data_IF_133741366084
#
_entry.id   IF_133741366084
#
_cell.length_a   1.000
_cell.length_b   1.000
_cell.length_c   1.000
_cell.angle_alpha   90.00
_cell.angle_beta   90.00
_cell.angle_gamma   90.00
#
_symmetry.space_group_name_H-M   'P 1'
#
loop_
_entity.id
_entity.type
_entity.pdbx_description
1 polymer ?
#
# COMPACT_ATOMS: atom_id res chain seq x y z
N UNK A 1 21.20 -38.33 -0.72
CA UNK A 1 19.83 -39.24 -0.29
C UNK A 1 20.10 -38.46 2.17
N UNK A 2 19.18 -38.37 2.02
CA UNK A 2 18.47 -37.31 3.05
C UNK A 2 18.83 -37.57 4.40
N UNK A 3 18.62 -36.14 5.29
CA UNK A 3 18.57 -36.31 6.86
C UNK A 3 18.37 -34.67 6.95
N UNK A 4 17.42 -33.92 8.04
CA UNK A 4 16.04 -34.89 8.82
C UNK A 4 15.79 -33.20 9.22
N UNK A 5 14.30 -33.53 8.78
CA UNK A 5 13.70 -31.82 9.73
C UNK A 5 14.07 -32.20 11.22
N UNK A 6 13.69 -31.13 12.07
CA UNK A 6 13.49 -30.52 13.53
C UNK A 6 12.37 -29.62 13.83
N UNK A 7 11.85 -29.69 14.11
CA UNK A 7 10.48 -28.99 14.76
C UNK A 7 10.91 -28.97 16.51
N UNK A 8 10.79 -27.85 16.87
CA UNK A 8 11.56 -27.63 18.32
C UNK A 8 10.02 -27.24 18.78
N UNK A 9 9.24 -27.56 19.46
CA UNK A 9 8.42 -26.86 20.06
C UNK A 9 8.30 -26.87 21.65
N UNK A 10 8.19 -25.40 21.49
CA UNK A 10 8.07 -25.23 24.04
C UNK A 10 7.35 -24.35 24.00
N UNK A 11 6.35 -24.80 24.43
CA UNK A 11 5.50 -23.26 24.65
C UNK A 11 5.29 -22.04 26.12
N UNK A 12 5.04 -21.08 26.11
CA UNK A 12 4.65 -20.51 27.20
C UNK A 12 3.80 -19.65 26.60
N UNK A 13 2.97 -19.99 27.81
CA UNK A 13 1.29 -19.07 27.69
C UNK A 13 1.72 -18.56 28.86
N UNK A 14 2.12 -16.76 28.70
CA UNK A 14 1.72 -15.76 29.99
C UNK A 14 0.92 -15.41 29.60
N UNK A 15 -0.64 -15.78 30.05
CA UNK A 15 -1.78 -14.26 30.51
C UNK A 15 -1.27 -13.66 31.81
N UNK A 16 -1.77 -12.76 31.62
CA UNK A 16 -1.48 -11.51 32.74
C UNK A 16 -2.61 -10.76 32.60
N UNK A 17 -3.71 -10.53 33.09
CA UNK A 17 -4.80 -9.81 32.72
C UNK A 17 -4.90 -8.83 33.76
N UNK A 18 -4.60 -7.49 34.26
CA UNK A 18 -5.45 -6.50 35.19
C UNK A 18 -6.11 -5.47 34.22
N UNK A 19 -7.10 -5.03 34.52
CA UNK A 19 -8.11 -4.24 33.70
C UNK A 19 -8.12 -3.04 35.16
N UNK A 20 -7.78 -2.29 34.88
CA UNK A 20 -8.78 -0.85 34.10
C UNK A 20 -8.15 0.60 34.81
N UNK A 21 -8.75 1.99 34.76
CA UNK A 21 -9.33 2.72 33.32
C UNK A 21 -8.60 4.00 33.25
N UNK A 22 -8.75 4.60 32.21
CA UNK A 22 -9.08 5.88 31.80
C UNK A 22 -7.23 6.97 32.33
N UNK A 23 -6.75 6.85 31.00
CA UNK A 23 -6.56 8.38 30.39
C UNK A 23 -6.58 8.65 29.06
N UNK A 24 -8.04 9.25 28.75
CA UNK A 24 -8.52 9.97 27.36
C UNK A 24 -6.86 10.65 27.39
N UNK A 25 -5.72 10.10 26.77
CA UNK A 25 -4.76 11.31 26.06
C UNK A 25 -5.27 12.18 24.88
N UNK A 26 -5.63 13.12 25.22
CA UNK A 26 -6.35 14.38 24.07
C UNK A 26 -5.98 13.71 22.83
N UNK A 27 -7.13 14.01 22.03
CA UNK A 27 -7.21 13.79 20.91
C UNK A 27 -6.58 15.52 20.18
N UNK A 28 -5.21 15.22 20.03
CA UNK A 28 -4.62 16.07 18.90
C UNK A 28 -4.22 14.75 18.06
N UNK A 29 -5.53 14.60 17.23
CA UNK A 29 -5.72 14.15 15.61
C UNK A 29 -4.48 14.68 15.13
N UNK A 30 -3.24 14.48 15.15
CA UNK A 30 -2.27 14.37 13.89
C UNK A 30 -2.99 14.44 12.87
N UNK A 31 -3.79 15.31 11.77
CA UNK A 31 -4.00 14.72 10.78
C UNK A 31 -3.18 14.07 10.04
N UNK A 32 -3.46 12.99 9.17
CA UNK A 32 -2.35 11.95 8.55
C UNK A 32 -1.39 12.67 7.84
N UNK A 33 -0.26 12.88 7.92
CA UNK A 33 0.90 13.66 7.34
C UNK A 33 1.49 13.24 6.49
N UNK A 34 -0.48 13.40 5.00
CA UNK A 34 0.66 13.44 3.79
C UNK A 34 2.24 14.35 3.12
N UNK A 35 2.88 13.03 3.36
CA UNK A 35 4.13 13.47 3.00
C UNK A 35 4.59 12.98 1.51
N UNK A 36 4.03 14.05 0.47
CA UNK A 36 4.25 14.02 -0.98
C UNK A 36 5.27 14.91 -1.30
N UNK A 37 6.43 13.67 -1.00
CA UNK A 37 7.88 14.18 -0.91
C UNK A 37 8.43 13.82 -2.17
N UNK A 38 7.17 13.17 -3.25
CA UNK A 38 7.71 13.09 -4.63
C UNK A 38 6.87 13.58 -5.50
N UNK A 39 6.87 14.06 -6.59
CA UNK A 39 6.15 14.64 -8.06
C UNK A 39 5.51 13.15 -8.70
N UNK A 40 4.26 13.39 -8.98
CA UNK A 40 3.27 12.72 -9.82
C UNK A 40 4.52 12.06 -10.72
N UNK A 41 4.05 11.23 -10.97
CA UNK A 41 5.47 10.33 -11.67
C UNK A 41 3.84 9.55 -12.73
N UNK A 42 3.72 9.79 -14.16
CA UNK A 42 3.12 9.47 -15.44
C UNK A 42 3.71 8.20 -16.12
N UNK A 43 2.83 7.21 -15.73
CA UNK A 43 2.72 6.00 -16.88
C UNK A 43 2.07 6.21 -18.59
N UNK A 44 2.77 5.69 -19.04
CA UNK A 44 1.98 5.72 -20.80
C UNK A 44 1.71 3.67 -20.79
N UNK A 45 0.30 3.42 -20.76
CA UNK A 45 0.28 2.23 -20.83
C UNK A 45 -0.45 2.34 -22.23
N UNK A 46 0.15 1.07 -23.15
CA UNK A 46 -0.62 0.53 -24.17
C UNK A 46 -0.37 1.55 -25.47
N UNK A 47 0.20 2.52 -25.35
CA UNK A 47 0.59 4.03 -26.20
C UNK A 47 -0.53 4.66 -25.84
N UNK A 48 -1.36 4.84 -25.53
CA UNK A 48 -2.42 6.01 -25.34
C UNK A 48 -3.41 6.15 -24.21
N UNK A 49 -2.90 4.82 -22.92
CA UNK A 49 -3.52 5.57 -21.98
C UNK A 49 -2.43 6.37 -20.70
N UNK A 50 -3.02 7.41 -19.89
CA UNK A 50 -1.76 8.04 -19.05
C UNK A 50 -2.44 7.64 -17.71
N UNK A 51 -1.74 7.15 -16.93
CA UNK A 51 -1.94 6.96 -15.89
C UNK A 51 -0.78 7.47 -14.58
N UNK A 52 -1.00 8.68 -14.12
CA UNK A 52 -0.59 9.35 -13.05
C UNK A 52 -0.55 8.80 -11.73
N UNK A 53 0.70 8.45 -10.79
CA UNK A 53 0.69 7.68 -9.52
C UNK A 53 1.52 9.01 -9.08
N UNK A 54 1.09 8.62 -7.54
CA UNK A 54 2.01 9.94 -6.48
C UNK A 54 2.17 8.83 -5.50
N UNK A 55 3.25 9.13 -5.24
CA UNK A 55 3.71 7.95 -3.68
C UNK A 55 3.37 8.68 -2.38
N UNK A 56 3.41 8.19 -1.48
CA UNK A 56 2.73 9.04 -0.10
C UNK A 56 3.24 7.65 0.62
N UNK A 57 3.27 8.31 2.09
CA UNK A 57 3.89 8.13 2.85
C UNK A 57 2.98 8.12 4.54
N UNK A 58 2.18 6.92 5.23
CA UNK A 58 1.18 7.78 6.45
C UNK A 58 1.40 6.67 7.00
N UNK A 59 2.03 7.20 8.25
CA UNK A 59 1.97 6.43 9.58
C UNK A 59 3.13 5.21 9.72
N UNK A 60 4.11 5.72 8.60
CA UNK A 60 4.85 4.31 8.00
C UNK A 60 5.03 3.52 6.69
N UNK A 61 3.51 3.79 6.64
CA UNK A 61 2.79 2.52 5.54
C UNK A 61 3.27 3.13 4.26
N UNK A 62 3.39 2.43 3.38
CA UNK A 62 3.68 2.81 2.11
C UNK A 62 2.63 2.98 1.09
N UNK A 63 2.18 4.02 0.33
CA UNK A 63 1.12 3.66 -0.56
C UNK A 63 0.97 4.92 -1.93
N UNK A 64 0.35 4.56 -3.01
CA UNK A 64 0.48 5.27 -4.29
C UNK A 64 -1.30 5.54 -4.09
N UNK A 65 -0.94 6.91 -4.53
CA UNK A 65 -2.47 7.25 -5.27
C UNK A 65 -2.26 6.37 -7.33
N UNK A 66 -3.03 6.48 -7.60
CA UNK A 66 -3.30 5.95 -8.95
C UNK A 66 -4.46 6.63 -9.82
N UNK A 67 -4.30 7.59 -10.51
CA UNK A 67 -5.54 8.45 -11.27
C UNK A 67 -5.74 8.26 -12.48
N UNK A 68 -6.94 7.32 -12.91
CA UNK A 68 -7.59 6.81 -14.13
C UNK A 68 -8.20 8.46 -14.79
N UNK A 69 -7.31 8.85 -15.90
CA UNK A 69 -8.16 9.30 -16.66
C UNK A 69 -9.26 8.80 -17.25
N UNK A 70 -10.52 9.39 -17.10
CA UNK A 70 -11.73 9.01 -17.39
C UNK A 70 -11.85 9.90 -19.06
N UNK A 71 -12.47 8.29 -19.88
CA UNK A 71 -12.84 8.90 -21.29
C UNK A 71 -13.93 9.65 -21.79
N UNK A 72 -14.92 9.68 -21.18
CA UNK A 72 -16.32 10.24 -20.90
C UNK A 72 -16.14 11.89 -20.43
N UNK A 73 -15.38 11.73 -19.27
CA UNK A 73 -15.44 13.47 -18.72
C UNK A 73 -13.99 13.48 -18.15
N UNK A 74 -13.36 14.19 -18.27
CA UNK A 74 -12.33 14.78 -17.41
C UNK A 74 -12.34 15.04 -15.99
N UNK A 75 -13.69 15.62 -15.77
CA UNK A 75 -14.05 15.99 -14.24
C UNK A 75 -14.27 14.82 -13.35
N UNK A 76 -14.29 13.33 -14.47
CA UNK A 76 -14.77 12.28 -13.90
C UNK A 76 -13.55 11.49 -13.43
N UNK A 77 -12.35 11.70 -13.45
CA UNK A 77 -10.83 10.58 -13.17
C UNK A 77 -11.04 10.36 -11.83
N UNK A 78 -11.20 9.21 -11.56
CA UNK A 78 -11.40 8.50 -10.60
C UNK A 78 -9.58 8.12 -10.29
N UNK A 79 -9.53 8.14 -8.78
CA UNK A 79 -8.58 8.73 -7.76
C UNK A 79 -8.71 7.14 -7.09
N UNK A 80 -7.65 5.77 -7.43
CA UNK A 80 -7.40 4.22 -6.15
C UNK A 80 -6.50 4.45 -5.28
N UNK A 81 -6.62 4.14 -4.05
CA UNK A 81 -5.73 4.47 -2.92
C UNK A 81 -5.06 2.95 -3.29
N UNK A 82 -3.77 2.65 -3.09
CA UNK A 82 -3.33 1.23 -3.30
C UNK A 82 -1.82 1.28 -2.02
N UNK A 83 -2.50 0.61 -1.08
CA UNK A 83 -0.92 0.75 0.08
C UNK A 83 -0.23 -0.73 -0.52
N UNK A 84 0.65 -0.38 0.43
CA UNK A 84 1.92 -0.99 -0.16
C UNK A 84 1.55 -2.71 0.09
N UNK A 85 1.78 -3.92 -0.37
CA UNK A 85 1.03 -5.20 0.08
C UNK A 85 2.15 -6.61 -0.31
N UNK A 86 2.98 -6.31 -0.95
CA UNK A 86 4.42 -6.86 -1.12
C UNK A 86 5.81 -6.37 -1.60
N UNK A 87 6.78 -7.14 -1.09
CA UNK A 87 8.17 -6.06 -1.59
C UNK A 87 8.89 -7.11 -2.06
N UNK A 88 8.78 -8.18 -2.32
CA UNK A 88 9.74 -9.51 -2.78
C UNK A 88 10.39 -9.29 -4.08
N UNK A 89 10.22 -10.10 -5.47
CA UNK A 89 10.47 -9.59 -6.27
C UNK A 89 9.91 -7.78 -7.35
N UNK A 90 10.21 -6.86 -6.73
CA UNK A 90 9.31 -5.77 -7.07
C UNK A 90 8.35 -5.12 -6.02
N UNK A 91 7.98 -4.21 -5.92
CA UNK A 91 6.99 -2.87 -5.10
C UNK A 91 5.74 -3.42 -5.70
N UNK A 92 5.19 -4.07 -5.30
CA UNK A 92 3.56 -4.25 -5.11
C UNK A 92 2.34 -3.75 -4.29
N UNK A 93 2.05 -2.74 -5.33
CA UNK A 93 0.61 -1.96 -4.22
C UNK A 93 -0.78 -2.28 -4.78
N UNK A 94 -1.59 -2.97 -3.87
CA UNK A 94 -2.87 -3.60 -4.15
C UNK A 94 -3.71 -3.42 -2.99
N UNK A 95 -5.60 -3.44 -3.77
CA UNK A 95 -6.29 -3.20 -3.14
C UNK A 95 -6.91 -4.06 -3.51
N UNK A 96 -8.51 -4.32 -3.51
CA UNK A 96 -9.80 -5.05 -3.71
C UNK A 96 -10.11 -4.46 -5.11
N UNK A 97 -9.97 -3.66 -5.76
CA UNK A 97 -10.21 -3.21 -6.78
C UNK A 97 -9.32 -3.20 -8.29
N UNK A 98 -8.15 -2.66 -7.86
CA UNK A 98 -6.64 -2.78 -8.73
C UNK A 98 -5.37 -2.68 -7.90
N UNK A 99 -4.82 -3.23 -8.47
CA UNK A 99 -3.38 -3.53 -8.60
C UNK A 99 -1.85 -3.03 -9.46
N UNK A 100 -0.97 -2.38 -8.87
CA UNK A 100 0.36 -1.92 -9.46
C UNK A 100 0.72 -2.46 -9.21
N UNK A 101 2.04 -3.05 -10.09
CA UNK A 101 3.03 -3.72 -9.54
C UNK A 101 4.68 -3.09 -10.66
N UNK A 102 5.78 -2.56 -9.66
CA UNK A 102 6.94 -1.80 -10.41
C UNK A 102 8.06 -2.95 -10.01
N UNK A 103 8.69 -3.33 -11.14
CA UNK A 103 9.82 -3.95 -11.34
C UNK A 103 10.91 -3.63 -12.42
N UNK A 104 12.23 -3.14 -11.62
CA UNK A 104 13.12 -2.45 -12.68
C UNK A 104 12.16 -1.54 -12.99
N UNK A 105 12.71 -1.29 -14.65
CA UNK A 105 11.90 -0.72 -15.07
C UNK A 105 10.51 -0.27 -16.00
N UNK A 106 9.61 -1.49 -15.47
CA UNK A 106 8.64 -2.41 -15.64
C UNK A 106 7.77 -1.70 -14.67
N UNK A 107 6.60 -1.49 -15.48
CA UNK A 107 4.94 -1.70 -14.39
C UNK A 107 4.25 -2.27 -14.86
N UNK A 108 3.11 -2.60 -14.07
CA UNK A 108 1.96 -3.19 -14.84
C UNK A 108 0.47 -2.78 -13.72
N UNK A 109 -0.15 -2.28 -14.51
CA UNK A 109 -1.53 -1.69 -13.46
C UNK A 109 -2.50 -2.73 -14.32
N UNK A 110 -3.47 -2.85 -13.14
CA UNK A 110 -4.55 -4.10 -13.42
C UNK A 110 -5.63 -3.57 -12.25
N UNK A 111 -6.79 -2.96 -13.38
CA UNK A 111 -8.34 -2.60 -12.52
C UNK A 111 -9.33 -3.89 -12.60
N UNK A 112 -10.13 -4.48 -12.04
CA UNK A 112 -11.36 -4.99 -12.00
C UNK A 112 -12.23 -4.19 -12.14
#
# INVERSE_FOLDING_TARGET
>A
MPLFKQIVGGSALVLASFATPLLAQSNDSLAPIFRTDQAPTTYVCDGTFRLQVSWMSIDANELISVTLPSSRSPQKNRTLLLPLSQSGSGMRYASDLASFHIKGDQAAFTSI
#
